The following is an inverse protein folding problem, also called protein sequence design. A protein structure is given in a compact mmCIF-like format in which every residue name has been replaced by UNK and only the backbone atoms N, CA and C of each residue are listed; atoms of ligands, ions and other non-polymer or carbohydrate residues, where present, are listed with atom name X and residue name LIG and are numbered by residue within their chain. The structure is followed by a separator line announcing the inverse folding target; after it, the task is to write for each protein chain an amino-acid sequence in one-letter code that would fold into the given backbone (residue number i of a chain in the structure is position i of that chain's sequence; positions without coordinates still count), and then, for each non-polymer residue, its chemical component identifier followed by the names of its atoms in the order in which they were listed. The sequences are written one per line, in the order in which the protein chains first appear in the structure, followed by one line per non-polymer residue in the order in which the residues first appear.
data_IF_269003016357
#
_entry.id   IF_269003016357
#
_cell.length_a   1.000
_cell.length_b   1.000
_cell.length_c   1.000
_cell.angle_alpha   90.00
_cell.angle_beta   90.00
_cell.angle_gamma   90.00
#
_symmetry.space_group_name_H-M   'P 1'
#
loop_
_entity.id
_entity.type
_entity.pdbx_description
1 polymer ?
#
# COMPACT_ATOMS: atom_id res chain seq x y z
N UNK A 1 9.70 -10.49 3.00
CA UNK A 1 8.27 -10.07 2.98
C UNK A 1 8.30 -8.64 2.06
N UNK A 2 7.27 -8.93 1.21
CA UNK A 2 7.49 -8.03 -0.01
C UNK A 2 6.57 -6.68 0.05
N UNK A 3 7.67 -5.18 0.20
CA UNK A 3 6.86 -3.81 0.60
C UNK A 3 6.33 -3.56 -0.56
N UNK A 4 4.88 -3.07 -0.78
CA UNK A 4 4.10 -1.74 -1.50
C UNK A 4 3.57 -0.47 -0.77
N UNK A 5 3.92 0.13 -1.58
CA UNK A 5 3.33 1.48 -1.37
C UNK A 5 2.41 1.86 -2.37
N UNK A 6 1.24 2.21 -1.92
CA UNK A 6 -0.09 2.40 -2.42
C UNK A 6 -0.48 3.90 -3.01
N UNK A 7 -0.15 4.55 -3.94
CA UNK A 7 -0.57 6.02 -3.90
C UNK A 7 -2.04 6.14 -4.79
N UNK A 8 -3.02 6.47 -4.47
CA UNK A 8 -4.27 7.12 -4.83
C UNK A 8 -3.72 8.71 -5.64
N UNK A 9 -4.12 9.04 -7.00
CA UNK A 9 -3.51 10.14 -7.62
C UNK A 9 -5.43 10.81 -7.90
N UNK A 10 -5.67 10.51 -9.53
CA UNK A 10 -7.11 11.14 -9.49
C UNK A 10 -8.32 10.25 -9.23
N UNK A 11 -8.21 9.19 -8.65
CA UNK A 11 -8.91 7.96 -8.48
C UNK A 11 -9.99 8.36 -8.29
N UNK A 12 -11.14 7.62 -8.49
CA UNK A 12 -12.39 7.70 -7.62
C UNK A 12 -12.39 6.40 -7.04
N UNK A 13 -11.39 5.66 -6.25
CA UNK A 13 -11.45 4.64 -5.52
C UNK A 13 -11.95 3.43 -5.75
N UNK A 14 -12.11 3.22 -6.87
CA UNK A 14 -12.58 1.93 -7.40
C UNK A 14 -11.80 0.56 -7.49
N UNK A 15 -10.52 0.78 -7.55
CA UNK A 15 -9.51 -0.22 -7.48
C UNK A 15 -9.53 -0.70 -6.02
N UNK A 16 -9.53 -0.06 -4.84
CA UNK A 16 -9.16 0.00 -3.78
C UNK A 16 -10.21 -0.57 -3.09
N UNK A 17 -11.34 -0.42 -3.61
CA UNK A 17 -13.09 -1.23 -3.47
C UNK A 17 -12.74 -3.05 -4.13
N UNK A 18 -12.13 -2.70 -5.00
CA UNK A 18 -12.25 -3.68 -5.59
C UNK A 18 -11.45 -5.19 -5.76
N UNK A 19 -10.51 -4.92 -4.61
CA UNK A 19 -9.41 -5.56 -4.39
C UNK A 19 -10.29 -5.89 -2.46
N UNK A 20 -10.57 -4.91 -2.15
CA UNK A 20 -11.44 -5.52 -0.52
C UNK A 20 -12.34 -6.48 -0.80
N UNK A 21 -12.83 -6.60 -2.01
CA UNK A 21 -13.93 -7.97 -2.39
C UNK A 21 -13.25 -9.29 -3.18
N UNK A 22 -11.78 -9.02 -2.94
CA UNK A 22 -11.53 -10.31 -3.72
C UNK A 22 -11.22 -11.46 -2.86
N UNK A 23 -11.98 -12.48 -3.73
CA UNK A 23 -12.31 -13.54 -2.84
C UNK A 23 -10.88 -14.70 -2.95
N UNK A 24 -9.92 -14.78 -3.72
CA UNK A 24 -8.70 -15.62 -3.66
C UNK A 24 -7.54 -15.05 -4.28
N UNK A 25 -6.47 -14.68 -4.14
CA UNK A 25 -5.70 -14.61 -2.61
C UNK A 25 -7.08 -13.45 -2.21
N UNK A 26 -7.55 -13.50 -0.74
CA UNK A 26 -8.29 -12.11 -0.22
C UNK A 26 -7.41 -11.22 0.40
N UNK A 27 -7.63 -9.75 0.36
CA UNK A 27 -6.37 -8.79 1.45
C UNK A 27 -5.85 -8.99 2.31
N UNK A 28 -6.91 -9.78 3.33
CA UNK A 28 -6.07 -9.96 4.31
C UNK A 28 -5.25 -11.15 4.20
N UNK A 29 -5.38 -12.18 3.03
CA UNK A 29 -4.71 -13.17 3.30
C UNK A 29 -3.61 -12.77 2.35
N UNK A 30 -3.39 -11.78 1.53
CA UNK A 30 -2.11 -11.15 0.69
C UNK A 30 -1.22 -10.52 1.87
N UNK A 31 -1.77 -10.02 2.87
CA UNK A 31 -0.60 -9.54 4.32
C UNK A 31 -0.57 -10.79 5.11
N UNK A 32 -1.31 -11.45 5.50
CA UNK A 32 -0.96 -12.81 6.49
C UNK A 32 -0.09 -13.85 5.73
N UNK A 33 -0.53 -14.00 4.93
CA UNK A 33 0.08 -15.40 4.16
C UNK A 33 0.69 -15.58 3.21
N UNK A 34 0.43 -14.33 2.20
CA UNK A 34 1.46 -13.84 1.33
C UNK A 34 2.40 -12.99 1.19
N UNK A 35 3.02 -12.39 2.17
CA UNK A 35 3.84 -11.77 2.93
C UNK A 35 4.04 -10.66 2.62
N UNK A 36 3.03 -9.77 1.76
CA UNK A 36 3.20 -8.32 1.59
C UNK A 36 2.77 -7.59 2.89
N UNK A 37 3.41 -6.67 2.68
CA UNK A 37 3.82 -5.19 3.69
C UNK A 37 3.43 -4.08 3.04
N UNK A 38 1.93 -3.57 3.48
CA UNK A 38 1.31 -2.91 3.35
C UNK A 38 2.09 -1.45 3.86
N UNK A 39 3.31 -0.97 3.33
CA UNK A 39 3.25 0.77 3.96
C UNK A 39 2.60 1.59 3.99
N UNK A 40 1.73 1.92 2.63
CA UNK A 40 0.90 3.16 2.89
C UNK A 40 -0.23 2.77 1.52
N UNK A 41 -1.24 3.33 2.25
CA UNK A 41 -2.52 2.72 1.22
C UNK A 41 -3.72 3.86 1.66
N UNK A 42 -3.85 4.98 1.30
CA UNK A 42 -4.43 6.41 1.86
C UNK A 42 -6.56 5.70 3.01
N UNK A 43 -6.86 4.65 2.16
CA UNK A 43 -8.24 4.42 3.29
C UNK A 43 -7.73 3.20 3.89
N UNK A 44 -6.49 2.54 3.89
CA UNK A 44 -6.56 1.27 5.01
C UNK A 44 -5.44 1.50 6.23
N UNK A 45 -4.45 2.54 5.40
CA UNK A 45 -3.04 2.91 6.68
C UNK A 45 -3.88 3.68 8.28
N UNK A 46 -3.63 2.90 9.08
CA UNK A 46 -3.56 3.56 10.49
C UNK A 46 -2.66 4.57 10.78
N UNK A 47 -2.06 6.01 10.02
CA UNK A 47 -1.02 6.98 10.42
C UNK A 47 -1.61 8.09 9.92
N UNK A 48 -1.34 9.20 10.91
CA UNK A 48 -1.31 10.50 10.21
C UNK A 48 -0.95 11.30 9.11
N UNK A 49 -1.26 11.59 8.10
CA UNK A 49 -1.03 12.36 6.42
C UNK A 49 0.30 12.22 6.99
N UNK A 50 1.21 12.99 7.84
CA UNK A 50 2.80 13.20 7.24
C UNK A 50 3.65 12.25 7.36
N UNK A 51 3.32 11.03 7.87
CA UNK A 51 3.79 9.82 7.92
C UNK A 51 4.16 9.19 6.64
N UNK A 52 3.35 9.69 5.69
CA UNK A 52 3.75 9.76 3.95
C UNK A 52 5.03 9.85 3.66
N UNK A 53 4.85 11.37 3.78
CA UNK A 53 6.12 11.98 3.69
C UNK A 53 7.16 11.34 4.34
N UNK A 54 7.61 11.28 4.94
CA UNK A 54 8.89 10.22 6.27
C UNK A 54 9.21 8.72 5.28
N UNK A 55 7.99 8.42 5.40
CA UNK A 55 8.08 6.91 4.41
C UNK A 55 9.03 6.93 3.18
N UNK A 56 8.46 8.44 2.20
CA UNK A 56 8.96 8.19 0.90
C UNK A 56 10.24 8.97 1.37
N UNK A 57 10.74 9.74 2.07
CA UNK A 57 12.26 9.63 2.42
C UNK A 57 12.89 8.86 3.12
N UNK A 58 12.17 7.94 3.49
CA UNK A 58 13.13 6.75 4.34
C UNK A 58 13.22 5.60 2.78
N UNK A 59 12.37 5.85 2.15
CA UNK A 59 12.64 4.59 0.74
C UNK A 59 13.66 5.36 -0.19
N UNK A 60 13.81 7.16 -0.34
CA UNK A 60 14.47 7.18 -1.18
C UNK A 60 15.86 7.38 -0.38
N UNK A 61 16.46 7.19 0.84
CA UNK A 61 17.14 6.76 1.74
C UNK A 61 18.19 5.81 1.92
N UNK A 62 17.32 4.70 1.42
CA UNK A 62 17.66 3.50 1.35
C UNK A 62 17.12 2.86 2.89
N UNK A 63 16.97 3.31 4.03
CA UNK A 63 16.35 3.45 5.49
C UNK A 63 14.92 2.32 4.73
N UNK A 64 13.86 2.29 3.61
CA UNK A 64 13.34 1.37 3.68
C UNK A 64 12.76 0.80 2.92
N UNK A 65 12.86 -0.33 1.92
CA UNK A 65 12.97 -1.09 0.91
C UNK A 65 11.37 -0.81 0.70
N UNK A 66 11.37 -0.70 -0.95
CA UNK A 66 10.23 -0.53 -1.64
C UNK A 66 10.45 -1.74 -2.91
N UNK A 67 9.67 -2.74 -2.62
CA UNK A 67 9.42 -4.07 -3.57
C UNK A 67 8.63 -3.21 -5.03
N UNK A 68 7.46 -2.93 -4.44
CA UNK A 68 6.37 -2.70 -5.15
C UNK A 68 5.84 -1.10 -5.01
N UNK A 69 5.91 -0.38 -6.15
CA UNK A 69 5.00 0.94 -6.39
C UNK A 69 3.75 0.99 -7.15
N UNK A 70 3.14 1.06 -6.50
CA UNK A 70 1.17 0.86 -6.97
C UNK A 70 0.70 1.90 -7.20
N UNK A 71 0.01 2.74 -8.29
CA UNK A 71 -0.41 4.12 -8.43
C UNK A 71 -2.23 3.86 -9.07
N UNK A 72 -2.78 4.35 -8.19
CA UNK A 72 -4.62 4.09 -8.57
C UNK A 72 -4.30 5.18 -9.31
N UNK A 73 -5.19 5.61 -10.37
CA UNK A 73 -5.82 6.67 -10.87
C UNK A 73 -6.89 6.60 -11.97
#
# INVERSE_FOLDING_TARGET
MTTLLWLQTGSCGGDTMSILCADSPSLEELVNEYGVEMLWQPSLSIAPAGRLDALIEAIIADRQTLDVLCIEG
#
